data_IF_022682972473
#
_entry.id   IF_022682972473
#
_cell.length_a   1.000
_cell.length_b   1.000
_cell.length_c   1.000
_cell.angle_alpha   90.00
_cell.angle_beta   90.00
_cell.angle_gamma   90.00
#
_symmetry.space_group_name_H-M   'P 1'
#
loop_
_entity.id
_entity.type
_entity.pdbx_description
1 polymer ?
#
# COMPACT_ATOMS: atom_id res chain seq x y z
N UNK A 1 16.63 -12.32 -1.04
CA UNK A 1 15.56 -11.23 -1.73
C UNK A 1 15.55 -10.53 -1.34
N UNK A 2 15.92 -8.82 -1.85
CA UNK A 2 15.33 -7.34 -1.27
C UNK A 2 14.86 -6.65 -2.48
N UNK A 3 14.24 -5.46 -1.91
CA UNK A 3 13.28 -4.65 -2.58
C UNK A 3 14.06 -3.13 -2.01
N UNK A 4 13.70 -2.29 -3.63
CA UNK A 4 13.96 -1.11 -3.12
C UNK A 4 12.94 -0.47 -2.03
N UNK A 5 13.19 0.55 -0.94
CA UNK A 5 12.25 1.03 -0.45
C UNK A 5 12.19 2.44 -0.74
N UNK A 6 11.00 2.95 -1.07
CA UNK A 6 10.79 4.37 -1.52
C UNK A 6 9.20 4.93 -0.93
N UNK A 7 9.15 6.17 -0.12
CA UNK A 7 8.34 6.73 0.41
C UNK A 7 6.81 7.17 -0.28
N UNK A 8 5.71 7.11 0.14
CA UNK A 8 4.53 7.31 -0.86
C UNK A 8 4.75 8.84 -1.10
N UNK A 9 4.91 9.76 -0.20
CA UNK A 9 5.64 10.91 -1.03
C UNK A 9 6.46 11.16 -1.88
N UNK A 10 7.42 10.39 -2.19
CA UNK A 10 8.58 10.34 -3.45
C UNK A 10 7.94 10.27 -5.00
N UNK A 11 7.14 9.81 -4.70
CA UNK A 11 6.41 9.25 -6.14
C UNK A 11 4.22 10.26 -6.11
N UNK A 12 4.22 10.62 -5.21
CA UNK A 12 2.70 11.01 -4.95
C UNK A 12 2.58 12.48 -6.09
N UNK A 13 3.26 13.42 -6.51
CA UNK A 13 3.20 14.40 -7.53
C UNK A 13 3.27 14.25 -8.71
N UNK A 14 3.72 12.81 -8.40
CA UNK A 14 3.88 11.95 -10.09
C UNK A 14 2.38 11.68 -11.10
N UNK A 15 1.35 11.63 -10.07
CA UNK A 15 -0.34 11.30 -10.23
C UNK A 15 -0.60 12.57 -10.39
N UNK A 16 -1.48 12.59 -11.61
CA UNK A 16 -2.42 13.60 -11.64
C UNK A 16 -3.70 13.46 -10.46
N UNK A 17 -4.48 14.61 -10.09
CA UNK A 17 -5.49 14.14 -9.25
C UNK A 17 -6.75 13.58 -9.64
N UNK A 18 -7.19 12.65 -8.99
CA UNK A 18 -8.20 11.44 -9.57
C UNK A 18 -9.71 11.46 -8.40
N UNK A 19 -10.83 11.28 -8.80
CA UNK A 19 -11.91 10.85 -7.77
C UNK A 19 -11.14 9.75 -6.91
N UNK A 20 -11.98 9.88 -5.39
CA UNK A 20 -11.68 9.44 -4.48
C UNK A 20 -13.23 9.14 -3.82
N UNK A 21 -13.29 8.02 -3.36
CA UNK A 21 -14.77 7.27 -2.62
C UNK A 21 -14.94 8.37 -1.27
N UNK A 22 -13.76 8.77 -1.13
CA UNK A 22 -13.63 9.32 0.39
C UNK A 22 -13.52 10.60 0.48
N UNK A 23 -13.75 11.57 1.34
CA UNK A 23 -13.76 13.17 0.91
C UNK A 23 -12.03 13.13 1.10
N UNK A 24 -11.61 13.85 0.49
CA UNK A 24 -9.99 13.89 0.07
C UNK A 24 -9.63 15.15 0.65
N UNK A 25 -9.73 15.55 1.95
CA UNK A 25 -9.21 16.82 2.77
C UNK A 25 -8.02 16.99 3.68
N UNK A 26 -7.29 15.64 3.39
CA UNK A 26 -6.12 15.65 3.92
C UNK A 26 -4.90 15.73 3.32
N UNK A 27 -3.74 16.39 3.29
CA UNK A 27 -2.52 16.14 2.16
C UNK A 27 -1.95 15.19 2.56
N UNK A 28 -1.68 14.03 3.92
CA UNK A 28 -1.38 12.77 3.77
C UNK A 28 -1.74 11.69 2.91
N UNK A 29 -3.07 11.57 3.58
CA UNK A 29 -3.87 10.59 2.86
C UNK A 29 -4.21 10.73 1.59
N UNK A 30 -3.80 12.09 0.86
CA UNK A 30 -4.00 12.19 -0.41
C UNK A 30 -2.89 11.64 -1.17
N UNK A 31 -1.93 11.69 -0.59
CA UNK A 31 -0.16 10.96 -1.27
C UNK A 31 -0.87 9.69 -1.39
N UNK A 32 -0.83 9.30 -0.12
CA UNK A 32 -1.17 7.71 0.11
C UNK A 32 -1.87 7.01 -1.08
N UNK A 33 -3.16 7.57 -1.33
CA UNK A 33 -3.98 7.36 -2.60
C UNK A 33 -3.15 7.63 -3.90
N UNK A 34 -2.87 8.83 -4.29
CA UNK A 34 -1.77 8.94 -5.27
C UNK A 34 -0.49 7.61 -5.39
N UNK A 35 0.18 7.19 -4.17
CA UNK A 35 0.66 6.35 -4.39
C UNK A 35 0.13 4.96 -4.98
N UNK A 36 -0.74 5.08 -4.06
CA UNK A 36 -1.87 3.63 -4.53
C UNK A 36 -1.75 3.60 -6.32
N UNK A 37 -2.36 4.72 -6.43
CA UNK A 37 -2.98 4.89 -8.11
C UNK A 37 -0.98 4.46 -8.96
N UNK A 38 -0.22 5.23 -8.11
CA UNK A 38 1.14 4.97 -8.87
C UNK A 38 1.56 3.38 -8.89
N UNK A 39 1.35 3.08 -8.09
CA UNK A 39 1.59 1.33 -8.29
C UNK A 39 0.95 0.58 -9.06
N UNK A 40 -0.60 0.60 -9.14
CA UNK A 40 -1.23 -0.11 -9.90
C UNK A 40 -0.78 0.28 -11.39
N UNK A 41 -0.67 1.66 -11.71
CA UNK A 41 -0.15 1.37 -12.80
C UNK A 41 1.54 1.23 -13.48
N UNK A 42 2.32 0.38 -12.55
CA UNK A 42 3.61 0.28 -12.52
C UNK A 42 3.70 -1.47 -12.16
N UNK A 43 4.30 -2.34 -12.69
CA UNK A 43 4.04 -3.65 -13.16
C UNK A 43 5.59 -4.23 -11.45
N UNK A 44 6.19 -3.22 -11.72
CA UNK A 44 7.54 -3.90 -10.92
C UNK A 44 6.97 -3.15 -9.47
N UNK A 45 6.44 -2.29 -9.01
CA UNK A 45 6.07 -2.12 -7.81
C UNK A 45 4.44 -2.34 -6.63
N UNK A 46 4.71 -2.82 -5.34
CA UNK A 46 3.61 -2.58 -4.58
C UNK A 46 3.42 -1.97 -3.33
N UNK A 47 2.49 -2.20 -3.36
CA UNK A 47 2.79 -0.76 -1.93
C UNK A 47 2.28 -2.19 0.03
N UNK A 48 3.02 -1.33 1.01
CA UNK A 48 2.86 -1.67 2.01
C UNK A 48 2.23 -0.68 2.37
N UNK A 49 1.26 -0.78 3.37
CA UNK A 49 0.50 0.29 4.26
C UNK A 49 1.26 -0.01 5.94
N UNK A 50 1.91 0.63 6.29
CA UNK A 50 2.10 1.14 7.78
C UNK A 50 0.37 2.00 8.33
N UNK A 51 0.00 1.31 9.74
CA UNK A 51 -1.31 1.58 9.78
C UNK A 51 -1.12 1.52 11.54
N UNK A 52 -2.22 2.31 12.37
CA UNK A 52 -2.03 1.98 14.02
C UNK A 52 -3.28 1.26 14.13
N UNK A 53 -4.46 1.47 14.79
CA UNK A 53 -5.09 0.23 15.38
C UNK A 53 -6.31 -0.02 14.27
N UNK A 54 -6.16 0.88 12.93
CA UNK A 54 -7.37 0.44 11.89
C UNK A 54 -8.85 1.17 12.16
N UNK A 55 -8.69 2.29 13.49
CA UNK A 55 -9.91 2.36 13.13
C UNK A 55 -9.87 4.11 13.68
N UNK A 56 -10.96 5.15 12.80
CA UNK A 56 -11.25 6.31 13.16
C UNK A 56 -11.03 6.20 11.13
N UNK A 57 -9.68 7.34 10.83
CA UNK A 57 -9.29 7.95 9.92
C UNK A 57 -8.47 6.76 8.98
N UNK A 58 -8.06 6.07 9.98
CA UNK A 58 -7.34 4.97 9.55
C UNK A 58 -8.23 3.40 8.50
N UNK A 59 -8.94 3.48 9.17
CA UNK A 59 -9.92 2.38 8.39
C UNK A 59 -10.51 2.94 6.92
N UNK A 60 -10.91 4.21 7.23
CA UNK A 60 -11.27 4.65 5.75
C UNK A 60 -10.30 5.17 4.80
N UNK A 61 -8.80 5.59 5.33
CA UNK A 61 -7.75 5.41 4.77
C UNK A 61 -7.66 4.16 4.12
N UNK A 62 -7.52 3.06 4.55
CA UNK A 62 -6.90 2.07 3.99
C UNK A 62 -7.91 1.25 3.50
N UNK A 63 -9.30 1.53 3.56
CA UNK A 63 -10.49 0.81 2.54
C UNK A 63 -10.24 1.47 1.17
N UNK A 64 -10.47 2.77 1.34
CA UNK A 64 -9.69 3.73 0.15
C UNK A 64 -8.78 3.10 -0.58
N UNK A 65 -7.61 3.40 0.09
CA UNK A 65 -5.91 2.20 -0.30
C UNK A 65 -6.37 1.21 -0.84
N UNK A 66 -6.53 -0.11 -0.46
CA UNK A 66 -7.19 -1.47 -0.97
C UNK A 66 -8.11 -1.37 -2.16
N UNK A 67 -9.06 -0.27 -2.11
CA UNK A 67 -10.11 -0.44 -3.31
C UNK A 67 -9.12 0.29 -4.36
N UNK A 68 -8.69 1.03 -4.68
CA UNK A 68 -7.81 1.52 -5.55
C UNK A 68 -6.41 0.19 -6.42
N UNK A 69 -5.88 -0.15 -5.21
CA UNK A 69 -5.03 -1.40 -5.40
C UNK A 69 -5.89 -2.56 -5.88
N UNK A 70 -6.90 -2.65 -5.33
CA UNK A 70 -7.83 -4.13 -5.94
C UNK A 70 -8.16 -4.03 -7.46
N UNK A 71 -8.30 -2.62 -8.10
CA UNK A 71 -9.12 -2.18 -9.13
C UNK A 71 -7.52 -2.59 -10.22
N UNK A 72 -6.89 -2.26 -9.50
CA UNK A 72 -5.22 -2.38 -10.31
C UNK A 72 -4.90 -3.71 -10.36
N UNK A 73 -5.66 -4.98 -9.48
CA UNK A 73 -5.02 -6.41 -9.67
C UNK A 73 -4.03 -6.01 -8.56
N UNK A 74 -3.36 -5.40 -7.44
CA UNK A 74 -2.42 -5.16 -6.85
C UNK A 74 -2.61 -6.28 -5.27
N UNK A 75 -2.00 -6.40 -5.04
CA UNK A 75 -2.10 -7.23 -3.26
C UNK A 75 -2.07 -5.69 -2.34
N UNK A 76 -3.04 -5.45 -1.45
CA UNK A 76 -3.22 -4.76 -0.50
C UNK A 76 -2.51 -5.42 0.83
N UNK A 77 -1.49 -4.89 1.24
CA UNK A 77 -0.59 -5.33 2.49
C UNK A 77 -0.34 -4.29 3.69
N UNK A 78 -0.96 -4.76 4.93
CA UNK A 78 -0.56 -3.89 5.49
C UNK A 78 0.07 -4.08 6.94
N UNK A 79 1.05 -3.58 7.57
CA UNK A 79 1.64 -3.66 8.57
C UNK A 79 1.38 -2.85 9.88
N UNK A 80 0.77 -3.16 10.86
CA UNK A 80 0.49 -2.95 11.89
C UNK A 80 1.57 -2.51 12.73
N UNK A 81 1.93 -0.83 13.52
CA UNK A 81 2.52 -0.29 14.07
C UNK A 81 2.79 -0.95 15.57
N UNK A 82 2.02 -1.24 16.41
CA UNK A 82 2.05 -1.98 17.68
C UNK A 82 2.85 -3.23 17.34
N UNK A 83 2.74 -4.20 16.15
CA UNK A 83 3.28 -5.51 15.41
C UNK A 83 5.02 -4.97 15.01
N UNK A 84 5.33 -3.60 15.55
CA UNK A 84 6.85 -3.37 14.83
C UNK A 84 7.84 -3.53 16.08
N UNK A 85 7.30 -4.05 16.81
CA UNK A 85 8.24 -4.32 18.16
C UNK A 85 8.37 -5.82 18.68
N UNK A 86 7.66 -6.65 17.72
CA UNK A 86 7.62 -7.60 17.51
C UNK A 86 8.10 -7.94 15.75
N UNK A 87 9.43 -7.82 15.53
CA UNK A 87 10.26 -7.97 14.18
C UNK A 87 9.39 -9.27 13.48
N UNK A 88 9.31 -10.16 14.48
CA UNK A 88 9.34 -11.47 14.21
C UNK A 88 7.91 -11.66 12.91
N UNK A 89 6.68 -11.05 13.74
CA UNK A 89 5.21 -10.69 12.65
C UNK A 89 5.65 -10.34 11.45
N UNK A 90 6.16 -8.96 11.69
CA UNK A 90 6.65 -8.56 10.47
C UNK A 90 7.68 -8.94 9.24
N UNK A 91 8.56 -9.06 9.82
CA UNK A 91 9.61 -10.65 9.01
C UNK A 91 8.68 -11.62 8.27
N UNK A 92 7.69 -12.18 8.83
CA UNK A 92 6.92 -13.26 8.22
C UNK A 92 5.96 -12.40 7.16
N UNK A 93 5.17 -11.71 7.59
CA UNK A 93 4.32 -10.95 6.73
C UNK A 93 4.95 -10.57 5.20
N UNK A 94 6.39 -9.69 5.31
CA UNK A 94 7.19 -9.02 4.34
C UNK A 94 7.43 -10.22 3.55
N UNK A 95 7.82 -12.18 4.03
CA UNK A 95 8.29 -12.43 3.09
C UNK A 95 6.62 -13.36 2.42
N UNK A 96 5.96 -13.41 3.30
CA UNK A 96 4.80 -14.17 2.56
C UNK A 96 4.16 -12.81 1.71
N UNK A 97 4.90 -12.11 1.50
CA UNK A 97 4.31 -10.89 0.43
C UNK A 97 4.86 -11.23 -0.75
N UNK A 98 6.61 -11.33 -0.82
CA UNK A 98 7.44 -11.75 -1.66
C UNK A 98 7.34 -12.95 -2.49
N UNK A 99 6.74 -14.35 -1.78
CA UNK A 99 6.48 -15.51 -1.98
C UNK A 99 4.97 -15.06 -2.99
N UNK A 100 3.79 -14.60 -2.52
CA UNK A 100 2.78 -14.20 -3.17
C UNK A 100 3.07 -13.27 -4.79
N UNK A 101 4.06 -12.41 -4.61
CA UNK A 101 4.56 -12.30 -5.50
C UNK A 101 5.30 -12.84 -6.81
N UNK A 102 6.10 -13.54 -6.33
CA UNK A 102 6.88 -14.23 -7.10
C UNK A 102 5.44 -15.66 -7.76
N UNK A 103 5.22 -16.22 -6.95
CA UNK A 103 3.70 -17.02 -7.47
C UNK A 103 2.72 -16.20 -8.46
N UNK A 104 2.54 -15.10 -8.71
CA UNK A 104 1.87 -14.65 -9.38
C UNK A 104 2.63 -13.85 -10.84
N UNK A 105 3.75 -14.01 -10.43
CA UNK A 105 4.93 -13.57 -11.64
C UNK A 105 4.97 -14.82 -12.86
N UNK A 106 5.23 -15.71 -11.90
CA UNK A 106 4.75 -17.40 -12.67
C UNK A 106 3.59 -17.91 -13.57
N UNK A 107 2.49 -16.95 -12.83
CA UNK A 107 0.91 -17.55 -13.47
C UNK A 107 1.04 -16.15 -14.40
N UNK A 108 1.79 -15.59 -14.93
CA UNK A 108 1.60 -14.52 -16.05
C UNK A 108 2.22 -14.76 -17.16
#
# INVERSE_FOLDING_TARGET
HGACVITEDSISNLVQKFDTSVLNQWSYHSRLYAAAKYCVNHADMDLIQLVSFGCGLDAVTSDETKEILQEGNKLYTQLKIDEITNLGAVNIRIRSLFAALDERKEQA
#
